data_IF_406566084526
#
_entry.id   IF_406566084526
#
_cell.length_a   1.000
_cell.length_b   1.000
_cell.length_c   1.000
_cell.angle_alpha   90.00
_cell.angle_beta   90.00
_cell.angle_gamma   90.00
#
_symmetry.space_group_name_H-M   'P 1'
#
loop_
_entity.id
_entity.type
_entity.pdbx_description
1 polymer ?
#
# COMPACT_ATOMS: atom_id res chain seq x y z
N UNK A 1 5.45 -12.05 -8.00
CA UNK A 1 4.91 -13.39 -7.22
C UNK A 1 4.42 -13.73 -6.09
N UNK A 2 3.44 -14.49 -6.01
CA UNK A 2 2.73 -14.93 -4.97
C UNK A 2 3.98 -15.89 -4.31
N UNK A 3 3.85 -15.12 -2.83
CA UNK A 3 4.87 -16.18 -1.61
C UNK A 3 4.25 -16.64 -0.63
N UNK A 4 3.21 -16.37 -0.18
CA UNK A 4 2.33 -16.91 0.62
C UNK A 4 0.70 -16.65 0.39
N UNK A 5 0.23 -17.59 0.73
CA UNK A 5 -1.44 -17.79 0.91
C UNK A 5 -2.18 -18.42 1.83
N UNK A 6 -3.26 -18.08 2.25
CA UNK A 6 -4.07 -18.68 2.75
C UNK A 6 -5.39 -18.59 3.12
N UNK A 7 -6.75 -18.67 3.57
CA UNK A 7 -8.07 -18.50 3.59
C UNK A 7 -8.39 -16.83 3.80
N UNK A 8 -7.45 -15.96 4.30
CA UNK A 8 -7.55 -14.30 4.94
C UNK A 8 -6.81 -13.89 4.15
N UNK A 9 -5.84 -13.78 3.41
CA UNK A 9 -4.92 -13.38 2.53
C UNK A 9 -3.93 -13.91 1.60
N UNK A 10 -3.91 -12.87 0.91
CA UNK A 10 -2.32 -13.55 0.11
C UNK A 10 -1.13 -12.82 -0.56
N UNK A 11 0.40 -12.72 0.04
CA UNK A 11 1.33 -11.82 0.05
C UNK A 11 1.90 -12.52 -1.22
N UNK A 12 2.35 -11.19 -1.76
CA UNK A 12 2.88 -10.88 -3.08
C UNK A 12 4.26 -10.09 -3.09
N UNK A 13 5.21 -10.72 -4.09
CA UNK A 13 6.40 -9.79 -3.96
C UNK A 13 6.88 -9.28 -5.15
N UNK A 14 7.35 -8.33 -5.42
CA UNK A 14 7.46 -7.51 -7.00
C UNK A 14 8.62 -7.16 -6.81
N UNK A 15 9.40 -7.30 -7.79
CA UNK A 15 10.81 -6.40 -7.90
C UNK A 15 10.23 -4.95 -9.23
N UNK A 16 9.97 -3.95 -8.75
CA UNK A 16 9.28 -2.89 -9.85
C UNK A 16 9.82 -1.58 -9.00
N UNK A 17 10.04 -0.45 -9.94
CA UNK A 17 10.13 0.97 -9.56
C UNK A 17 8.79 1.25 -8.57
N UNK A 18 9.42 2.01 -7.17
CA UNK A 18 8.16 2.48 -7.10
C UNK A 18 7.84 3.61 -7.35
N UNK A 19 7.16 4.12 -8.79
CA UNK A 19 6.82 5.31 -9.00
C UNK A 19 5.19 5.82 -8.59
N UNK A 20 4.88 7.19 -8.92
CA UNK A 20 4.04 7.96 -8.53
C UNK A 20 2.66 6.83 -9.14
N UNK A 21 2.63 6.60 -9.93
CA UNK A 21 1.52 5.46 -10.79
C UNK A 21 1.34 4.71 -9.80
N UNK A 22 2.38 3.73 -9.54
CA UNK A 22 2.09 2.40 -9.09
C UNK A 22 1.58 2.74 -7.49
N UNK A 23 2.11 4.12 -6.72
CA UNK A 23 1.81 4.22 -5.55
C UNK A 23 0.30 4.65 -5.63
N UNK A 24 0.32 5.29 -6.11
CA UNK A 24 -1.81 5.75 -6.82
C UNK A 24 -2.83 4.32 -6.91
N UNK A 25 -2.04 3.64 -7.91
CA UNK A 25 -2.68 1.99 -7.74
C UNK A 25 -2.75 1.40 -6.43
N UNK A 26 -1.76 1.85 -5.95
CA UNK A 26 -1.92 1.12 -4.19
C UNK A 26 -3.00 1.50 -3.69
N UNK A 27 -3.46 3.15 -3.43
CA UNK A 27 -4.06 3.88 -2.94
C UNK A 27 -5.41 3.47 -3.25
N UNK A 28 -5.60 3.36 -4.44
CA UNK A 28 -7.45 2.43 -5.45
C UNK A 28 -7.96 1.65 -4.71
N UNK A 29 -6.49 0.60 -4.36
CA UNK A 29 -8.01 -0.27 -3.07
C UNK A 29 -7.99 -0.25 -2.10
N UNK A 30 -7.96 1.07 -1.35
CA UNK A 30 -8.53 1.51 -0.61
C UNK A 30 -7.78 0.75 0.63
N UNK A 31 -8.12 -0.11 1.90
CA UNK A 31 -8.53 -0.63 2.94
C UNK A 31 -7.92 -2.49 2.90
N UNK A 32 -7.98 -2.74 1.16
CA UNK A 32 -8.15 -4.05 0.48
C UNK A 32 -6.54 -4.41 0.61
N UNK A 33 -5.63 -3.38 0.28
CA UNK A 33 -3.97 -3.64 -0.04
C UNK A 33 -3.43 -2.83 1.23
N UNK A 34 -2.51 -3.76 1.42
CA UNK A 34 -1.27 -3.12 2.54
C UNK A 34 0.37 -3.25 1.99
N UNK A 35 0.87 -2.58 2.17
CA UNK A 35 2.44 -2.86 2.03
C UNK A 35 2.82 -3.13 2.92
N UNK A 36 3.91 -3.95 3.17
CA UNK A 36 4.59 -5.31 4.13
C UNK A 36 5.81 -4.51 4.19
N UNK A 37 6.55 -4.66 2.82
CA UNK A 37 7.61 -4.11 2.86
C UNK A 37 8.20 -3.82 1.29
N UNK A 38 9.51 -2.76 1.00
CA UNK A 38 10.12 -2.16 2.36
C UNK A 38 9.37 -1.44 3.50
N UNK A 39 10.12 -0.85 4.36
CA UNK A 39 9.42 0.01 4.98
C UNK A 39 9.25 1.55 4.77
N UNK A 40 10.22 1.83 4.06
CA UNK A 40 10.52 3.65 2.91
C UNK A 40 8.82 3.74 2.72
N UNK A 41 8.65 2.43 1.29
CA UNK A 41 7.49 2.83 0.63
C UNK A 41 5.80 2.36 1.92
N UNK A 42 6.09 1.54 2.96
CA UNK A 42 4.95 1.68 3.70
C UNK A 42 4.42 3.25 4.39
N UNK A 43 5.66 3.45 4.89
CA UNK A 43 5.80 5.08 5.09
C UNK A 43 5.26 5.80 4.16
N UNK A 44 5.40 5.86 3.20
CA UNK A 44 4.94 7.02 2.17
C UNK A 44 3.36 6.51 1.93
N UNK A 45 3.28 5.61 2.21
CA UNK A 45 1.82 5.30 1.71
C UNK A 45 0.93 5.85 2.91
N UNK A 46 1.01 5.31 4.50
CA UNK A 46 0.90 5.97 5.42
C UNK A 46 0.76 7.30 5.44
N UNK A 47 1.54 7.94 5.51
CA UNK A 47 1.80 9.57 5.08
C UNK A 47 0.80 9.86 4.28
N UNK A 48 0.74 9.14 3.20
CA UNK A 48 -0.46 10.04 2.34
C UNK A 48 -1.83 9.39 2.59
N UNK A 49 -2.30 9.13 3.18
CA UNK A 49 -3.49 8.12 4.19
C UNK A 49 -3.80 9.25 4.92
N UNK A 50 -2.63 9.54 5.85
CA UNK A 50 -2.52 10.17 7.05
C UNK A 50 -3.16 12.19 6.56
N UNK A 51 -2.54 11.96 5.42
CA UNK A 51 -2.92 13.32 4.74
C UNK A 51 -4.29 13.71 4.22
N UNK A 52 -4.72 12.81 3.59
CA UNK A 52 -6.24 12.16 3.02
C UNK A 52 -6.78 12.37 4.48
N UNK A 53 -6.89 11.63 5.09
CA UNK A 53 -7.34 11.46 6.54
C UNK A 53 -7.69 13.30 7.30
N UNK A 54 -7.13 14.06 7.08
CA UNK A 54 -6.45 15.14 7.76
C UNK A 54 -7.40 16.13 7.07
N UNK A 55 -7.86 16.27 5.78
CA UNK A 55 -9.30 16.74 5.08
C UNK A 55 -10.20 16.47 5.59
N UNK A 56 -10.25 15.57 6.21
CA UNK A 56 -11.89 15.24 6.58
C UNK A 56 -12.05 15.27 8.10
N UNK A 57 -11.24 15.66 8.73
CA UNK A 57 -10.77 16.42 10.15
C UNK A 57 -12.15 17.35 10.22
N UNK A 58 -12.90 17.27 11.16
CA UNK A 58 -13.69 18.48 11.36
C UNK A 58 -13.14 18.40 12.87
#
# INVERSE_FOLDING_TARGET
QEVESNEKYTVFQYYIAPTRDFMQEILSYADEIEVLSPKSIRNEVATTINKMNELYKN
#
